data_IF_946370484977
#
_entry.id   IF_946370484977
#
_cell.length_a   1.000
_cell.length_b   1.000
_cell.length_c   1.000
_cell.angle_alpha   90.00
_cell.angle_beta   90.00
_cell.angle_gamma   90.00
#
_symmetry.space_group_name_H-M   'P 1'
#
loop_
_entity.id
_entity.type
_entity.pdbx_description
1 polymer ?
#
# COMPACT_ATOMS: atom_id res chain seq x y z
N UNK A 1 -7.85 42.50 78.05
CA UNK A 1 -8.66 41.81 76.80
C UNK A 1 -7.32 41.42 75.40
N UNK A 2 -6.37 40.24 75.48
CA UNK A 2 -6.24 40.05 74.43
C UNK A 2 -6.63 38.68 73.22
N UNK A 3 -6.95 39.66 72.17
CA UNK A 3 -7.46 38.90 70.73
C UNK A 3 -6.19 38.00 70.25
N UNK A 4 -6.75 36.51 70.30
CA UNK A 4 -5.99 35.29 69.58
C UNK A 4 -6.42 35.43 67.90
N UNK A 5 -5.53 36.04 66.84
CA UNK A 5 -6.05 35.80 65.14
C UNK A 5 -5.51 34.25 65.31
N UNK A 6 -6.19 33.58 64.63
CA UNK A 6 -5.87 32.11 64.12
C UNK A 6 -5.90 32.50 62.30
N UNK A 7 -4.84 32.48 62.41
CA UNK A 7 -4.32 31.90 60.72
C UNK A 7 -4.86 30.71 60.05
N UNK A 8 -5.61 30.70 59.50
CA UNK A 8 -5.84 29.43 58.72
C UNK A 8 -4.87 29.19 57.46
N UNK A 9 -4.00 28.10 57.56
CA UNK A 9 -3.20 27.60 56.43
C UNK A 9 -4.39 26.78 55.53
N UNK A 10 -4.16 27.15 53.95
CA UNK A 10 -4.44 26.31 52.98
C UNK A 10 -3.94 25.91 52.02
N UNK A 11 -3.64 24.70 52.60
CA UNK A 11 -2.91 23.73 51.50
C UNK A 11 -3.07 23.49 50.85
N UNK A 12 -3.11 24.47 49.29
CA UNK A 12 -2.81 23.74 47.86
C UNK A 12 -2.28 22.89 47.52
N UNK A 13 -3.14 21.50 47.66
CA UNK A 13 -2.61 20.35 46.67
C UNK A 13 -2.50 20.23 44.86
N UNK A 14 -1.51 20.60 44.50
CA UNK A 14 -1.22 20.68 42.99
C UNK A 14 -1.36 19.58 42.64
N UNK A 15 -2.54 18.97 41.87
CA UNK A 15 -2.71 17.72 41.11
C UNK A 15 -1.84 17.91 40.02
N UNK A 16 -0.53 16.94 39.58
CA UNK A 16 0.20 17.14 38.92
C UNK A 16 -0.75 16.34 38.09
N UNK A 17 -1.48 16.26 37.10
CA UNK A 17 -1.99 16.26 36.23
C UNK A 17 -0.52 15.16 35.17
N UNK A 18 -0.14 14.33 35.57
CA UNK A 18 1.01 13.66 34.14
C UNK A 18 0.13 13.13 32.98
N UNK A 19 0.82 14.46 31.97
CA UNK A 19 0.06 13.98 30.63
C UNK A 19 0.78 12.26 30.50
N UNK A 20 -0.44 11.49 30.14
CA UNK A 20 0.30 10.17 29.85
C UNK A 20 0.44 10.24 28.21
N UNK A 21 1.76 10.33 27.95
CA UNK A 21 2.51 10.72 26.61
C UNK A 21 1.90 9.39 25.93
N UNK A 22 1.11 9.38 24.87
CA UNK A 22 0.79 8.39 23.61
C UNK A 22 1.92 7.84 23.15
N UNK A 23 1.81 6.73 23.55
CA UNK A 23 2.81 5.72 22.76
C UNK A 23 3.05 5.96 21.17
N UNK A 24 4.03 6.26 20.96
CA UNK A 24 4.36 5.75 19.26
C UNK A 24 3.64 4.72 18.46
N UNK A 25 2.62 5.01 17.71
CA UNK A 25 2.02 3.75 17.01
C UNK A 25 3.42 2.88 16.53
N UNK A 26 3.60 1.73 16.49
CA UNK A 26 4.34 0.59 16.52
C UNK A 26 4.40 -0.25 15.27
N UNK A 27 4.86 -0.02 14.75
CA UNK A 27 5.38 -1.03 13.13
C UNK A 27 5.85 -2.74 13.52
N UNK A 28 6.42 -2.27 15.33
CA UNK A 28 7.57 -4.04 15.22
C UNK A 28 6.81 -5.11 15.11
N UNK A 29 5.66 -5.25 15.88
CA UNK A 29 4.87 -6.80 15.24
C UNK A 29 4.50 -6.93 13.76
N UNK A 30 4.74 -6.38 12.89
CA UNK A 30 4.65 -6.26 11.82
C UNK A 30 5.69 -6.25 10.69
N UNK A 31 6.62 -5.61 11.04
CA UNK A 31 7.67 -5.95 11.02
C UNK A 31 8.49 -6.93 10.96
N UNK A 32 8.36 -8.03 11.98
CA UNK A 32 9.15 -9.04 12.36
C UNK A 32 7.99 -9.89 11.47
N UNK A 33 6.73 -9.78 11.24
CA UNK A 33 6.02 -10.71 10.23
C UNK A 33 6.66 -10.57 8.79
N UNK A 34 6.71 -9.75 8.37
CA UNK A 34 7.12 -9.03 6.70
C UNK A 34 8.32 -9.71 6.71
N UNK A 35 9.66 -9.57 7.70
CA UNK A 35 10.92 -9.75 7.55
C UNK A 35 10.76 -11.61 7.71
N UNK A 36 10.04 -12.39 8.38
CA UNK A 36 10.22 -13.72 8.90
C UNK A 36 9.14 -14.74 7.42
N UNK A 37 8.04 -13.77 6.75
CA UNK A 37 7.70 -14.56 5.85
C UNK A 37 7.40 -14.31 4.45
N UNK A 38 8.48 -13.05 4.52
CA UNK A 38 8.07 -12.07 2.63
C UNK A 38 9.25 -12.51 2.33
N UNK A 39 9.78 -12.89 1.08
CA UNK A 39 10.97 -12.60 1.01
C UNK A 39 11.80 -11.53 -0.12
N UNK A 40 13.25 -11.34 -0.47
CA UNK A 40 13.18 -9.85 -0.52
C UNK A 40 12.82 -9.86 -2.11
N UNK A 41 11.91 -10.47 -2.96
CA UNK A 41 11.81 -10.72 -4.31
C UNK A 41 10.00 -10.14 -3.83
N UNK A 42 9.76 -10.11 -2.70
CA UNK A 42 8.04 -9.91 -2.24
C UNK A 42 6.80 -11.07 -2.42
N UNK A 43 7.83 -12.61 -2.45
CA UNK A 43 6.87 -13.56 -2.29
C UNK A 43 6.64 -13.87 -0.91
N UNK A 44 5.67 -14.69 -0.59
CA UNK A 44 5.15 -14.93 0.82
C UNK A 44 4.80 -16.13 0.89
N UNK A 45 5.52 -16.36 1.99
CA UNK A 45 5.17 -18.27 2.68
C UNK A 45 4.22 -18.36 3.52
N UNK A 46 2.79 -18.14 2.62
CA UNK A 46 1.27 -17.63 3.05
C UNK A 46 0.89 -19.31 4.12
N UNK A 47 1.67 -20.86 4.27
CA UNK A 47 1.49 -22.02 4.67
C UNK A 47 2.12 -21.11 6.16
N UNK A 48 3.16 -20.84 6.28
CA UNK A 48 3.91 -20.56 7.62
C UNK A 48 3.15 -19.34 7.96
N UNK A 49 2.60 -17.94 7.87
CA UNK A 49 2.04 -17.11 8.09
C UNK A 49 1.14 -17.48 8.64
N UNK A 50 0.01 -18.70 8.22
CA UNK A 50 -1.24 -19.15 8.60
C UNK A 50 -0.90 -19.61 10.00
N UNK A 51 -0.05 -20.32 10.10
CA UNK A 51 0.21 -21.56 11.06
C UNK A 51 0.76 -20.69 12.50
N UNK A 52 1.52 -19.56 11.98
CA UNK A 52 2.25 -18.51 12.99
C UNK A 52 1.57 -17.12 13.02
N UNK A 53 0.47 -16.87 12.96
CA UNK A 53 -0.28 -15.49 12.61
C UNK A 53 0.17 -14.25 13.49
N UNK A 54 0.56 -15.17 14.77
CA UNK A 54 0.37 -14.00 16.08
C UNK A 54 0.47 -12.87 16.02
N UNK A 55 1.64 -12.45 15.28
CA UNK A 55 2.38 -10.94 15.14
C UNK A 55 1.98 -10.42 13.96
N UNK A 56 1.17 -10.91 12.49
CA UNK A 56 -0.19 -10.34 12.28
C UNK A 56 -1.03 -9.59 12.66
N UNK A 57 -1.78 -10.70 13.74
CA UNK A 57 -2.62 -10.71 14.41
C UNK A 57 -3.17 -9.23 15.46
N UNK A 58 -1.56 -9.47 15.98
CA UNK A 58 -1.38 -7.99 16.85
C UNK A 58 -1.07 -6.96 16.57
N UNK A 59 -0.12 -6.98 15.40
CA UNK A 59 -0.40 -6.17 14.31
C UNK A 59 -2.03 -5.32 13.69
N UNK A 60 -2.74 -6.30 13.36
CA UNK A 60 -4.22 -5.76 12.67
C UNK A 60 -5.13 -5.30 14.04
N UNK A 61 -4.88 -6.10 15.65
CA UNK A 61 -5.56 -5.53 16.86
C UNK A 61 -4.46 -4.02 16.98
N UNK A 62 -3.65 -3.69 16.97
CA UNK A 62 -3.52 -2.19 16.80
C UNK A 62 -3.61 -1.15 15.69
N UNK A 63 -4.17 -1.57 14.85
CA UNK A 63 -4.80 -1.02 13.84
C UNK A 63 -6.33 -0.94 14.20
N UNK A 64 -6.79 -1.11 14.45
CA UNK A 64 -8.27 -1.89 15.47
C UNK A 64 -8.18 -0.32 16.17
N UNK A 65 -7.28 -0.62 17.38
CA UNK A 65 -7.70 -0.08 18.84
C UNK A 65 -6.45 1.48 18.59
N UNK A 66 -6.41 1.72 17.37
CA UNK A 66 -5.40 3.13 17.04
C UNK A 66 -6.38 4.81 17.46
N UNK A 67 -6.60 5.29 18.06
CA UNK A 67 -7.25 6.35 18.74
C UNK A 67 -7.20 7.51 17.12
N UNK A 68 -8.32 8.02 16.70
CA UNK A 68 -8.35 9.14 15.65
C UNK A 68 -7.67 10.24 16.08
N UNK A 69 -7.84 10.55 17.06
CA UNK A 69 -7.30 11.99 17.51
C UNK A 69 -5.84 11.46 17.37
N UNK A 70 -5.20 10.37 17.42
CA UNK A 70 -3.90 10.56 17.30
C UNK A 70 -3.32 10.42 15.95
N UNK A 71 -4.31 9.69 15.41
CA UNK A 71 -4.04 9.73 13.71
C UNK A 71 -3.94 11.09 13.20
N UNK A 72 -5.00 12.22 13.68
CA UNK A 72 -5.23 13.08 13.26
C UNK A 72 -4.04 14.28 12.95
N UNK A 73 -3.49 13.85 14.26
CA UNK A 73 -1.90 14.75 14.57
C UNK A 73 -0.78 13.98 13.29
N UNK A 74 -0.99 13.18 12.83
CA UNK A 74 0.23 12.73 11.73
C UNK A 74 -0.09 13.47 10.55
N UNK A 75 1.74 13.56 10.17
CA UNK A 75 1.69 14.12 9.31
C UNK A 75 1.44 13.35 7.87
N UNK A 76 1.34 13.71 6.63
CA UNK A 76 0.44 13.38 5.57
C UNK A 76 1.33 11.95 5.48
N UNK A 77 2.67 12.25 4.84
CA UNK A 77 3.16 10.61 4.75
C UNK A 77 3.45 9.43 5.61
N UNK A 78 2.99 9.66 6.83
CA UNK A 78 2.69 8.97 7.80
C UNK A 78 1.38 7.80 8.15
N UNK A 79 0.65 9.01 7.01
CA UNK A 79 -0.86 8.73 7.32
C UNK A 79 -0.95 7.53 6.33
N UNK A 80 -0.37 8.33 4.76
CA UNK A 80 -0.03 7.27 3.94
C UNK A 80 0.60 5.81 4.13
N UNK A 81 2.01 6.09 4.88
CA UNK A 81 2.46 4.68 5.04
C UNK A 81 1.59 3.51 6.31
N UNK A 82 0.75 4.49 6.91
CA UNK A 82 -0.37 3.51 7.35
C UNK A 82 -1.35 2.57 6.83
N UNK A 83 -1.57 3.74 5.98
CA UNK A 83 -2.97 2.89 5.06
C UNK A 83 -2.47 2.17 3.93
N UNK A 84 -1.16 2.47 3.71
CA UNK A 84 -0.27 1.10 2.68
C UNK A 84 -0.15 0.00 3.35
N UNK A 85 0.53 -0.14 5.00
CA UNK A 85 0.64 -1.15 5.77
C UNK A 85 -0.63 -1.59 6.18
N UNK A 86 -2.02 -0.94 6.60
CA UNK A 86 -3.05 -1.44 6.74
C UNK A 86 -3.84 -2.65 5.58
N UNK A 87 -3.38 -1.41 4.36
CA UNK A 87 -4.25 -2.51 2.97
C UNK A 87 -3.39 -4.18 2.98
N UNK A 88 -2.19 -3.48 3.14
CA UNK A 88 -1.25 -5.42 2.60
C UNK A 88 -1.71 -6.14 4.27
N UNK A 89 -1.29 -5.78 5.21
CA UNK A 89 -1.59 -6.49 6.24
C UNK A 89 -2.91 -6.80 6.16
N UNK A 90 -4.10 -6.66 5.91
CA UNK A 90 -5.41 -6.79 5.53
C UNK A 90 -5.38 -8.02 4.87
N UNK A 91 -5.03 -7.75 3.22
CA UNK A 91 -5.11 -8.50 2.30
C UNK A 91 -4.13 -9.99 2.63
N UNK A 92 -2.73 -9.78 3.54
CA UNK A 92 -2.40 -11.28 3.90
C UNK A 92 -3.10 -11.77 5.08
N UNK A 93 -4.20 -11.05 5.70
CA UNK A 93 -4.85 -11.51 6.49
C UNK A 93 -6.59 -12.46 5.86
N UNK A 94 -6.12 -11.57 5.06
CA UNK A 94 -7.50 -12.45 4.17
C UNK A 94 -6.82 -13.58 3.45
N UNK A 95 -6.09 -13.80 2.57
CA UNK A 95 -4.93 -14.84 2.11
C UNK A 95 -5.28 -15.97 3.28
N UNK A 96 -4.48 -15.73 4.47
CA UNK A 96 -4.44 -17.08 5.25
C UNK A 96 -5.70 -17.44 6.57
N UNK A 97 -6.51 -16.65 6.12
CA UNK A 97 -7.95 -16.71 6.53
C UNK A 97 -8.44 -17.85 5.65
N UNK A 98 -8.06 -18.10 4.04
CA UNK A 98 -8.70 -18.56 3.14
C UNK A 98 -8.00 -19.86 2.51
N UNK A 99 -6.43 -20.07 2.73
CA UNK A 99 -5.48 -20.80 2.51
C UNK A 99 -5.50 -22.02 3.19
N UNK A 100 -5.24 -23.00 2.59
CA UNK A 100 -5.26 -23.30 0.96
C UNK A 100 -6.15 -22.83 0.53
N UNK A 101 -6.39 -21.58 -0.76
CA UNK A 101 -6.98 -21.26 -1.22
C UNK A 101 -8.46 -21.82 -1.91
N UNK A 102 -9.53 -22.42 -1.94
CA UNK A 102 -10.59 -23.09 -3.07
C UNK A 102 -10.95 -22.67 -3.78
N UNK A 103 -10.85 -23.17 -4.80
CA UNK A 103 -11.09 -22.76 -6.16
C UNK A 103 -12.90 -23.39 -6.22
N UNK A 104 -13.38 -22.31 -7.05
CA UNK A 104 -14.59 -22.71 -7.91
C UNK A 104 -14.33 -23.21 -8.72
N UNK A 105 -15.33 -24.32 -9.57
CA UNK A 105 -15.10 -24.45 -11.16
C UNK A 105 -15.46 -23.20 -12.10
N UNK A 106 -16.49 -22.11 -11.89
CA UNK A 106 -16.76 -21.64 -12.68
C UNK A 106 -15.39 -20.28 -12.34
N UNK A 107 -15.36 -19.92 -11.26
CA UNK A 107 -14.29 -18.87 -11.47
C UNK A 107 -12.75 -19.95 -11.64
N UNK A 108 -12.30 -20.62 -11.63
CA UNK A 108 -11.28 -21.32 -12.40
C UNK A 108 -11.01 -21.37 -13.58
N UNK A 109 -12.76 -21.23 -14.38
CA UNK A 109 -12.19 -20.79 -15.94
C UNK A 109 -11.57 -19.75 -16.19
N UNK A 110 -11.53 -18.70 -15.35
CA UNK A 110 -11.21 -17.27 -15.65
C UNK A 110 -9.77 -16.65 -14.57
N UNK A 111 -9.93 -17.20 -13.84
CA UNK A 111 -8.43 -16.96 -13.04
C UNK A 111 -7.53 -18.43 -12.28
N UNK A 112 -6.65 -18.22 -12.06
CA UNK A 112 -6.01 -19.32 -11.41
C UNK A 112 -6.63 -19.92 -10.27
N UNK A 113 -6.06 -20.94 -10.26
CA UNK A 113 -6.96 -22.12 -8.80
C UNK A 113 -6.19 -21.16 -7.35
N UNK A 114 -5.35 -20.75 -7.52
CA UNK A 114 -4.64 -20.26 -6.35
C UNK A 114 -4.89 -18.92 -6.26
N UNK A 115 -5.70 -17.93 -6.52
CA UNK A 115 -5.69 -16.85 -6.76
C UNK A 115 -6.54 -15.93 -5.68
N UNK A 116 -6.72 -15.13 -5.24
CA UNK A 116 -7.31 -13.70 -4.76
C UNK A 116 -8.72 -13.81 -5.04
N UNK A 117 -8.60 -13.75 -6.23
CA UNK A 117 -10.31 -14.01 -7.10
C UNK A 117 -10.92 -15.01 -6.62
N UNK A 118 -10.23 -16.15 -5.97
CA UNK A 118 -11.06 -16.89 -5.87
C UNK A 118 -12.01 -16.51 -4.55
N UNK A 119 -11.37 -15.92 -3.73
CA UNK A 119 -12.54 -15.81 -2.57
C UNK A 119 -13.02 -13.92 -2.89
N UNK A 120 -14.83 -15.04 -3.03
CA UNK A 120 -15.66 -14.12 -2.67
C UNK A 120 -15.84 -12.60 -2.40
N UNK A 121 -15.98 -11.86 -2.67
CA UNK A 121 -16.42 -10.21 -1.64
C UNK A 121 -14.90 -10.02 -1.07
N UNK A 122 -13.71 -10.36 -1.18
CA UNK A 122 -12.74 -9.94 -0.81
C UNK A 122 -12.04 -8.39 -0.86
N UNK A 123 -12.83 -8.11 -1.84
CA UNK A 123 -12.24 -6.32 -2.33
C UNK A 123 -13.35 -5.67 -1.24
N UNK A 124 -14.79 -6.13 -1.51
CA UNK A 124 -15.53 -5.19 -1.33
C UNK A 124 -16.97 -5.67 -0.05
N UNK A 125 -16.46 -7.01 0.18
CA UNK A 125 -17.59 -7.47 1.61
C UNK A 125 -16.72 -7.81 2.89
N UNK A 126 -15.31 -7.98 2.33
CA UNK A 126 -14.43 -8.94 3.97
C UNK A 126 -14.08 -7.51 4.50
N UNK A 127 -14.39 -7.32 5.68
CA UNK A 127 -14.06 -6.14 6.39
C UNK A 127 -12.88 -6.70 7.27
N UNK A 128 -12.48 -5.66 7.85
CA UNK A 128 -11.36 -5.11 8.84
C UNK A 128 -11.11 -4.19 9.62
N UNK A 129 -10.98 -4.29 11.08
CA UNK A 129 -11.11 -3.29 11.77
C UNK A 129 -10.63 -2.30 11.86
N UNK A 130 -10.38 -1.22 11.46
CA UNK A 130 -8.96 0.30 11.43
C UNK A 130 -9.69 0.86 12.23
N UNK A 131 -8.98 1.83 13.24
CA UNK A 131 -9.69 2.92 14.39
C UNK A 131 -11.33 2.58 14.55
N UNK A 132 -11.54 1.67 15.33
CA UNK A 132 -12.27 1.32 15.38
C UNK A 132 -13.96 1.36 14.43
N UNK A 133 -13.65 1.43 12.78
CA UNK A 133 -14.70 0.77 12.12
C UNK A 133 -14.36 -0.16 11.41
N UNK A 134 -15.09 -0.80 10.88
CA UNK A 134 -14.96 -1.60 9.64
C UNK A 134 -14.95 -1.14 8.38
N UNK A 135 -13.49 -1.80 7.59
CA UNK A 135 -13.51 -1.33 6.72
C UNK A 135 -12.85 -2.47 5.65
N UNK A 136 -13.35 -2.40 4.30
CA UNK A 136 -12.93 -3.01 3.25
C UNK A 136 -11.68 -3.05 2.43
N UNK A 137 -10.62 -3.74 2.22
CA UNK A 137 -9.95 -3.39 0.65
C UNK A 137 -10.34 -1.93 -0.20
N UNK A 138 -11.42 -2.09 -0.81
CA UNK A 138 -12.01 -0.99 -1.35
C UNK A 138 -11.93 0.13 -0.78
N UNK A 139 -12.86 0.25 0.50
CA UNK A 139 -12.89 1.14 1.43
C UNK A 139 -11.26 1.62 2.13
N UNK A 140 -10.30 1.44 2.19
CA UNK A 140 -9.08 1.63 2.33
C UNK A 140 -8.17 2.04 0.98
N UNK A 141 -8.32 1.48 -0.08
CA UNK A 141 -7.71 2.19 -1.11
C UNK A 141 -8.09 2.92 -2.01
N UNK A 142 -9.59 2.53 -2.13
CA UNK A 142 -10.61 3.78 -2.81
C UNK A 142 -11.64 4.92 -2.35
N UNK A 143 -11.56 4.64 -0.76
CA UNK A 143 -12.57 5.48 0.12
C UNK A 143 -11.01 6.40 0.88
N UNK A 144 -9.84 6.05 1.02
CA UNK A 144 -9.29 6.58 1.68
C UNK A 144 -7.75 7.28 0.80
N UNK A 145 -6.72 5.76 0.71
CA UNK A 145 -5.68 6.27 0.23
C UNK A 145 -6.09 7.41 -1.42
N UNK A 146 -6.92 6.91 -2.17
CA UNK A 146 -7.15 7.48 -3.58
C UNK A 146 -7.27 8.63 -3.26
N UNK A 147 -8.21 8.74 -2.68
CA UNK A 147 -9.69 9.95 -2.02
C UNK A 147 -8.77 10.88 -1.31
N UNK A 148 -8.25 11.00 -0.52
CA UNK A 148 -7.62 11.62 0.66
C UNK A 148 -6.24 12.11 -0.01
N UNK A 149 -5.31 11.61 -0.27
CA UNK A 149 -4.02 12.01 -0.91
C UNK A 149 -3.69 11.92 -2.56
N UNK A 150 -3.27 12.77 -2.57
CA UNK A 150 -2.20 13.14 -4.29
C UNK A 150 -1.28 12.00 -4.23
N UNK A 151 -0.68 10.92 -4.21
CA UNK A 151 0.46 10.28 -4.49
C UNK A 151 0.16 8.49 -5.35
N UNK A 152 0.48 9.25 -6.46
CA UNK A 152 0.01 7.53 -7.44
C UNK A 152 1.06 6.39 -7.00
N UNK A 153 2.17 6.77 -6.79
CA UNK A 153 3.00 5.98 -6.39
C UNK A 153 2.48 4.61 -5.26
N UNK A 154 1.15 5.16 -4.78
CA UNK A 154 0.59 3.51 -3.89
C UNK A 154 0.41 3.08 -4.65
N UNK A 155 0.21 2.84 -5.89
CA UNK A 155 -0.43 2.04 -6.60
C UNK A 155 0.81 0.90 -7.19
N UNK A 156 2.64 1.18 -6.67
CA UNK A 156 3.32 0.28 -6.48
C UNK A 156 3.63 -0.32 -5.10
N UNK A 157 2.80 -0.14 -4.06
CA UNK A 157 2.72 -0.28 -2.88
C UNK A 157 1.85 -0.76 -2.11
N UNK A 158 0.85 -1.08 -2.69
CA UNK A 158 -0.58 -2.25 -2.42
C UNK A 158 -0.23 -3.19 -3.42
N UNK A 159 -0.60 -4.18 -2.35
CA UNK A 159 -0.04 -5.97 -3.33
C UNK A 159 -1.32 -6.32 -2.78
N UNK A 160 -1.88 -6.80 -3.67
CA UNK A 160 -3.42 -7.59 -3.82
C UNK A 160 -2.99 -9.24 -4.00
N UNK A 161 -1.86 -9.35 -3.37
CA UNK A 161 -1.40 -10.93 -3.39
C UNK A 161 -1.47 -11.75 -4.65
N UNK A 162 -1.12 -11.02 -5.86
CA UNK A 162 -0.64 -11.42 -6.78
C UNK A 162 0.19 -11.45 -7.80
N UNK A 163 0.70 -12.47 -8.59
CA UNK A 163 1.92 -11.93 -9.34
C UNK A 163 2.08 -10.63 -9.76
N UNK A 164 0.89 -10.54 -10.37
CA UNK A 164 1.03 -9.33 -11.50
C UNK A 164 0.92 -7.79 -10.61
N UNK A 165 0.62 -7.75 -9.32
CA UNK A 165 1.27 -6.70 -8.62
C UNK A 165 2.48 -6.25 -8.06
N UNK A 166 2.79 -4.92 -7.60
CA UNK A 166 3.90 -4.63 -7.02
C UNK A 166 4.75 -5.82 -6.13
N UNK A 167 6.14 -6.01 -5.93
CA UNK A 167 6.34 -7.00 -4.46
C UNK A 167 6.44 -6.36 -3.36
N UNK A 168 5.41 -7.21 -2.60
CA UNK A 168 5.52 -7.01 -1.10
C UNK A 168 6.72 -6.50 -0.59
N UNK A 169 7.04 -5.31 0.29
CA UNK A 169 8.02 -5.42 0.69
C UNK A 169 8.13 -5.92 2.16
N UNK A 170 9.61 -6.27 2.25
CA UNK A 170 9.76 -7.57 3.61
C UNK A 170 10.02 -6.58 4.87
N UNK A 171 9.24 -5.25 4.97
CA UNK A 171 9.74 -3.95 5.58
C UNK A 171 8.42 -3.17 5.68
N UNK A 172 7.72 -2.38 6.97
CA UNK A 172 7.03 -1.95 6.57
C UNK A 172 7.17 -0.54 6.36
N UNK A 173 6.17 0.35 5.47
CA UNK A 173 6.31 1.66 5.36
C UNK A 173 6.30 2.67 6.18
N UNK A 174 7.44 3.52 6.62
CA UNK A 174 7.57 4.68 7.49
C UNK A 174 7.26 6.16 7.17
N UNK A 175 6.50 6.80 7.54
CA UNK A 175 6.19 8.40 7.30
C UNK A 175 7.79 8.98 6.82
N UNK A 176 8.12 8.75 7.80
CA UNK A 176 9.96 9.61 7.50
C UNK A 176 10.92 8.29 6.31
N UNK A 177 10.47 7.52 5.82
CA UNK A 177 10.86 6.91 4.55
C UNK A 177 10.20 6.50 3.38
N UNK A 178 8.88 7.06 3.63
CA UNK A 178 7.61 6.93 2.55
C UNK A 178 8.35 7.56 1.15
N UNK A 179 8.66 8.24 0.74
CA UNK A 179 9.98 8.95 -0.68
C UNK A 179 10.66 7.90 -0.96
N UNK A 180 11.56 7.72 -0.22
CA UNK A 180 12.40 6.58 -0.42
C UNK A 180 12.43 4.73 -0.92
N UNK A 181 10.87 4.64 -0.13
CA UNK A 181 10.27 3.22 -0.34
C UNK A 181 9.04 3.25 -1.11
N UNK A 182 8.67 4.56 -1.85
CA UNK A 182 7.81 4.53 -2.91
C UNK A 182 8.49 4.72 -4.19
N UNK A 183 9.87 5.58 -4.24
CA UNK A 183 10.78 5.53 -5.14
C UNK A 183 11.56 3.95 -5.24
N UNK A 184 11.53 2.92 -4.48
CA UNK A 184 12.83 1.88 -4.35
C UNK A 184 11.50 0.83 -5.38
N UNK A 185 10.25 1.04 -4.70
CA UNK A 185 9.18 0.49 -5.02
C UNK A 185 8.42 0.57 -6.71
N UNK A 186 8.80 1.85 -6.88
CA UNK A 186 8.60 2.16 -8.67
C UNK A 186 9.64 1.44 -8.92
N UNK A 187 11.39 2.07 -8.68
CA UNK A 187 12.30 1.51 -9.78
C UNK A 187 11.94 0.16 -9.51
N UNK A 188 11.96 -1.35 -8.92
CA UNK A 188 11.24 -2.40 -8.75
C UNK A 188 10.68 -3.08 -9.42
N UNK A 189 9.28 -1.85 -9.96
CA UNK A 189 7.89 -2.58 -10.33
C UNK A 189 8.70 -2.56 -11.95
N UNK A 190 9.22 -1.49 -12.63
CA UNK A 190 9.52 -1.01 -13.71
C UNK A 190 10.69 -1.74 -14.08
N UNK A 191 11.46 -2.18 -13.29
CA UNK A 191 12.82 -3.01 -13.75
C UNK A 191 12.45 -4.53 -13.99
N UNK A 192 11.39 -4.81 -14.04
CA UNK A 192 10.80 -6.08 -13.72
C UNK A 192 9.94 -6.06 -15.41
N UNK A 193 10.64 -6.74 -16.70
CA UNK A 193 10.08 -6.91 -18.10
C UNK A 193 8.28 -7.23 -18.54
N UNK A 194 7.70 -7.87 -16.77
CA UNK A 194 6.45 -8.60 -16.68
C UNK A 194 5.56 -7.71 -16.63
N UNK A 195 5.72 -6.64 -16.23
CA UNK A 195 5.61 -5.13 -16.04
C UNK A 195 5.45 -4.06 -16.37
N UNK A 196 6.82 -3.60 -16.95
CA UNK A 196 7.12 -2.96 -17.90
C UNK A 196 8.00 -3.15 -18.82
N UNK A 197 8.59 -2.69 -20.35
CA UNK A 197 8.71 -2.91 -21.29
C UNK A 197 9.03 -1.97 -22.20
N UNK A 198 10.15 -1.38 -22.93
CA UNK A 198 9.85 -0.84 -24.02
C UNK A 198 10.56 -1.70 -25.04
N UNK A 199 9.98 -2.24 -26.15
CA UNK A 199 10.01 -2.68 -27.43
C UNK A 199 10.63 -1.96 -28.63
N UNK A 200 11.74 -1.61 -28.82
CA UNK A 200 11.96 -0.26 -29.86
C UNK A 200 11.97 -0.89 -31.02
N UNK A 201 12.44 -2.13 -31.39
CA UNK A 201 12.32 -2.90 -32.74
C UNK A 201 10.40 -3.16 -33.20
N UNK A 202 9.64 -2.79 -32.11
CA UNK A 202 8.17 -2.98 -32.37
C UNK A 202 7.37 -1.96 -32.50
N UNK A 203 8.50 -0.48 -32.27
CA UNK A 203 7.72 0.96 -31.34
C UNK A 203 6.69 0.53 -30.91
N UNK A 204 6.84 -0.10 -29.86
CA UNK A 204 5.80 -0.46 -28.78
C UNK A 204 6.29 -0.51 -27.49
N UNK A 205 5.71 0.69 -26.48
CA UNK A 205 5.89 0.46 -24.88
C UNK A 205 4.59 -0.29 -24.54
N UNK A 206 5.07 -1.64 -23.60
CA UNK A 206 4.29 -2.14 -22.65
C UNK A 206 4.37 -2.11 -21.84
N UNK A 207 2.72 -2.27 -20.95
CA UNK A 207 2.35 -1.31 -19.69
C UNK A 207 1.81 -2.49 -19.32
N UNK A 208 1.97 -2.49 -17.42
CA UNK A 208 1.32 -3.01 -16.50
C UNK A 208 -0.22 -2.83 -16.70
N UNK A 209 -1.37 -3.75 -16.52
CA UNK A 209 -2.79 -3.14 -16.36
C UNK A 209 -2.81 -2.14 -15.39
N UNK A 210 -1.67 -2.01 -13.95
CA UNK A 210 -2.21 -1.35 -13.08
C UNK A 210 -2.65 0.44 -13.52
N UNK A 211 -1.32 0.79 -14.70
CA UNK A 211 -1.54 1.80 -15.38
C UNK A 211 -2.49 2.23 -16.10
N UNK A 212 -3.40 1.44 -16.78
CA UNK A 212 -4.59 1.26 -17.29
C UNK A 212 -5.31 1.54 -16.45
N UNK A 213 -5.47 0.99 -15.44
CA UNK A 213 -6.55 1.00 -13.93
C UNK A 213 -6.41 2.36 -13.32
N UNK A 214 -5.42 2.94 -13.24
CA UNK A 214 -5.19 3.83 -12.29
C UNK A 214 -4.24 5.03 -13.00
N UNK A 215 -4.26 5.11 -14.22
CA UNK A 215 -3.71 6.26 -14.97
C UNK A 215 -4.24 7.72 -14.88
N UNK A 216 -5.40 7.46 -14.72
CA UNK A 216 -6.24 8.77 -13.98
C UNK A 216 -5.41 9.70 -13.26
N UNK A 217 -5.21 8.66 -11.91
CA UNK A 217 -4.26 8.78 -10.14
C UNK A 217 -2.91 9.50 -10.61
N UNK A 218 -2.27 9.55 -11.78
CA UNK A 218 -1.15 10.30 -12.45
C UNK A 218 -1.18 11.74 -12.81
N UNK A 219 -2.52 11.80 -13.34
CA UNK A 219 -2.48 13.50 -13.56
C UNK A 219 -2.14 14.58 -12.98
N UNK A 220 -2.97 14.67 -11.46
CA UNK A 220 -2.22 15.61 -10.72
C UNK A 220 -1.19 15.83 -10.52
N UNK A 221 0.06 15.26 -10.97
CA UNK A 221 1.51 15.01 -10.43
C UNK A 221 2.43 14.97 -11.17
N UNK A 222 2.14 14.15 -12.66
CA UNK A 222 2.76 14.00 -13.96
C UNK A 222 2.17 14.29 -14.90
N UNK A 223 1.25 14.76 -15.10
CA UNK A 223 0.25 15.43 -16.31
C UNK A 223 0.89 16.15 -17.03
N UNK A 224 1.30 16.08 -18.21
CA UNK A 224 2.23 16.84 -19.49
C UNK A 224 1.11 16.94 -20.57
N UNK A 225 0.86 18.80 -20.86
CA UNK A 225 0.19 19.06 -21.92
C UNK A 225 1.58 19.05 -23.25
N UNK A 226 2.37 18.61 -23.19
CA UNK A 226 3.10 18.37 -24.62
C UNK A 226 4.42 17.42 -23.91
N UNK A 227 4.60 16.26 -25.30
CA UNK A 227 5.18 15.40 -25.43
C UNK A 227 4.60 14.37 -25.19
N UNK A 228 5.86 12.46 -25.22
CA UNK A 228 4.65 11.77 -25.25
C UNK A 228 3.84 10.98 -26.10
N UNK A 229 3.39 11.72 -27.17
CA UNK A 229 2.64 11.53 -28.28
C UNK A 229 1.24 12.27 -28.75
N UNK A 230 0.54 11.42 -29.18
CA UNK A 230 -0.92 11.43 -29.09
C UNK A 230 -1.46 10.69 -28.20
N UNK A 231 -1.27 10.38 -27.09
CA UNK A 231 -1.83 9.34 -25.97
C UNK A 231 -2.71 10.02 -25.43
N UNK A 232 -3.60 9.64 -24.59
CA UNK A 232 -4.26 10.35 -24.09
C UNK A 232 -3.72 11.16 -22.42
N UNK A 233 -4.26 12.01 -21.49
CA UNK A 233 -3.71 12.80 -20.28
C UNK A 233 -2.94 11.52 -19.47
N UNK A 234 -3.93 10.62 -19.35
CA UNK A 234 -3.65 9.46 -17.96
C UNK A 234 -2.48 8.64 -18.51
N UNK A 235 -2.32 8.70 -19.82
CA UNK A 235 -0.84 7.82 -20.78
C UNK A 235 -0.02 8.75 -20.80
N UNK A 236 -0.34 10.02 -21.21
CA UNK A 236 1.37 10.49 -21.17
C UNK A 236 1.86 11.15 -19.63
N UNK A 237 0.69 11.15 -18.65
CA UNK A 237 0.99 11.20 -17.22
C UNK A 237 1.62 10.01 -16.82
N UNK A 238 1.18 8.80 -17.35
CA UNK A 238 2.07 7.69 -16.86
C UNK A 238 3.04 7.40 -17.43
N UNK A 239 3.33 7.77 -18.58
CA UNK A 239 4.92 7.74 -19.86
C UNK A 239 6.06 8.92 -18.29
N UNK A 240 5.37 9.73 -18.48
CA UNK A 240 5.91 11.22 -18.08
C UNK A 240 6.78 10.79 -16.26
N UNK A 241 5.21 9.52 -15.62
CA UNK A 241 5.94 8.96 -14.48
C UNK A 241 7.30 7.93 -14.58
N UNK A 242 7.06 7.10 -15.70
CA UNK A 242 8.34 6.10 -15.70
C UNK A 242 9.49 6.59 -16.55
N UNK A 243 8.93 7.78 -16.82
CA UNK A 243 10.57 8.20 -17.45
C UNK A 243 11.25 9.01 -16.39
N UNK A 244 10.78 9.46 -15.29
CA UNK A 244 11.36 9.77 -14.17
C UNK A 244 12.68 8.50 -13.67
N UNK A 245 12.10 7.03 -13.88
CA UNK A 245 12.91 6.17 -13.37
C UNK A 245 14.00 5.62 -14.46
N UNK A 246 13.91 5.87 -15.70
CA UNK A 246 14.57 5.42 -16.79
C UNK A 246 16.10 5.97 -16.90
N UNK A 247 17.38 5.64 -17.73
CA UNK A 247 17.69 6.26 -17.77
C UNK A 247 17.68 7.20 -19.56
N UNK A 248 18.47 7.70 -19.63
CA UNK A 248 18.10 9.50 -20.20
C UNK A 248 17.92 8.93 -21.09
N UNK A 249 18.74 7.52 -22.41
CA UNK A 249 17.95 7.61 -23.74
C UNK A 249 16.80 6.77 -23.79
N UNK A 250 16.03 5.74 -22.89
CA UNK A 250 15.02 5.42 -22.83
C UNK A 250 13.95 6.40 -22.30
N UNK A 251 14.53 7.33 -21.53
CA UNK A 251 13.49 8.57 -21.02
C UNK A 251 13.14 9.06 -22.30
N UNK A 252 14.17 9.65 -23.12
CA UNK A 252 13.72 10.59 -24.42
C UNK A 252 13.44 9.88 -25.60
N UNK A 253 13.51 8.07 -25.17
CA UNK A 253 12.75 7.62 -26.77
C UNK A 253 11.38 7.72 -26.00
N UNK A 254 10.83 7.55 -24.57
CA UNK A 254 9.34 7.94 -24.34
C UNK A 254 8.77 9.20 -24.62
N UNK A 255 9.48 10.45 -24.18
CA UNK A 255 9.03 11.96 -24.47
C UNK A 255 8.72 11.98 -25.89
N UNK A 256 9.75 11.51 -27.24
CA UNK A 256 9.13 11.77 -28.58
C UNK A 256 7.89 11.25 -28.68
N UNK A 257 7.47 10.41 -27.92
CA UNK A 257 5.74 9.85 -28.41
C UNK A 257 5.79 8.78 -29.97
N UNK A 258 6.96 8.47 -30.28
CA UNK A 258 7.30 7.69 -31.66
C UNK A 258 6.84 6.33 -31.50
N UNK A 259 5.95 5.91 -30.60
CA UNK A 259 5.48 4.68 -30.23
C UNK A 259 3.78 4.36 -29.95
N UNK A 260 3.53 3.43 -30.01
CA UNK A 260 2.20 2.36 -29.70
C UNK A 260 1.86 2.65 -27.88
N UNK A 261 0.85 2.34 -27.42
CA UNK A 261 1.07 1.71 -25.85
C UNK A 261 0.07 0.33 -25.94
N UNK A 262 0.73 -0.58 -25.57
CA UNK A 262 0.42 -1.73 -25.38
C UNK A 262 0.39 -2.32 -23.96
N UNK A 263 -1.19 -3.12 -23.17
CA UNK A 263 -0.76 -3.17 -22.05
C UNK A 263 -0.84 -4.78 -21.74
N UNK A 264 -0.16 -5.33 -21.25
CA UNK A 264 0.78 -7.01 -20.71
C UNK A 264 -0.61 -7.44 -19.97
N UNK A 265 -0.62 -8.69 -20.09
CA UNK A 265 -1.68 -9.68 -19.17
C UNK A 265 -1.14 -9.39 -17.37
N UNK A 266 -2.43 -9.53 -16.60
CA UNK A 266 -2.38 -9.57 -15.23
C UNK A 266 -2.02 -10.51 -14.82
N UNK A 267 -1.23 -11.28 -14.22
CA UNK A 267 -1.01 -12.50 -13.65
C UNK A 267 -1.34 -12.53 -12.06
N UNK A 268 -2.61 -13.22 -12.20
CA UNK A 268 -3.58 -13.80 -11.17
C UNK A 268 -3.61 -14.68 -10.36
N UNK A 269 -2.06 -15.21 -10.27
CA UNK A 269 -1.49 -16.39 -9.58
C UNK A 269 -0.71 -15.58 -8.72
N UNK A 270 -1.75 -16.58 -6.62
CA UNK A 270 -0.81 -15.81 -5.77
C UNK A 270 1.10 -15.67 -5.88
N UNK A 271 1.12 -14.85 -5.08
CA UNK A 271 2.29 -14.46 -4.77
C UNK A 271 3.10 -15.20 -3.92
N UNK A 272 3.28 -16.48 -4.18
CA UNK A 272 3.45 -17.61 -3.20
C UNK A 272 4.87 -17.93 -2.69
N UNK A 273 5.98 -18.24 -2.30
CA UNK A 273 6.72 -18.99 -2.03
C UNK A 273 6.19 -20.90 -1.77
N UNK A 274 7.47 -20.71 -3.21
CA UNK A 274 7.22 -22.48 -3.53
C UNK A 274 8.45 -23.09 -2.67
#
# INVERSE_FOLDING_TARGET
MKRSMLAAAFVFVAALAGAVQAQPFSYGDYADALKTYVSDNGMVDYALLKSHSKRLDSFLNSLSGLNRSVYDGWTEPAKIAFWINAYNACTLKAIIAHYPIRSSFLTSLRFPKNSIRQISGVWTELEFPVMGRAMTLDGIEHGVLRKEFHEPRIHMALVCAAMGCPPLRNEPYTGERLGDQLDDQARRFLSNPAKFRIAANEGTVYLSPIFKWFGEDFVPGYGVEQGYGAHSAAQRAVLHFIAGYLDKEDAERLSSGDHSISYLDYDWSLNEQK
#
